data_IF_711550978388
#
_entry.id   IF_711550978388
#
_cell.length_a   1.000
_cell.length_b   1.000
_cell.length_c   1.000
_cell.angle_alpha   90.00
_cell.angle_beta   90.00
_cell.angle_gamma   90.00
#
_symmetry.space_group_name_H-M   'P 1'
#
loop_
_entity.id
_entity.type
_entity.pdbx_description
1 polymer ?
#
# COMPACT_ATOMS: atom_id res chain seq x y z
N UNK A 1 52.39 -7.29 24.52
CA UNK A 1 52.61 -6.56 25.72
C UNK A 1 51.05 -5.61 25.85
N UNK A 2 50.65 -6.60 26.66
CA UNK A 2 49.30 -5.74 26.89
C UNK A 2 49.34 -4.70 26.85
N UNK A 3 48.71 -3.12 26.49
CA UNK A 3 48.80 -2.04 26.25
C UNK A 3 47.92 -1.62 27.36
N UNK A 4 48.22 -0.60 28.50
CA UNK A 4 47.59 -0.23 29.48
C UNK A 4 46.44 0.36 29.03
N UNK A 5 45.07 -0.16 29.42
CA UNK A 5 43.81 0.42 29.51
C UNK A 5 43.51 1.39 30.88
N UNK A 6 42.17 2.24 30.68
CA UNK A 6 42.17 3.18 31.31
C UNK A 6 43.25 4.20 32.49
N UNK A 7 44.08 4.76 31.68
CA UNK A 7 44.90 6.01 32.04
C UNK A 7 44.59 7.19 32.63
N UNK A 8 43.07 7.45 32.27
CA UNK A 8 42.30 8.83 32.45
C UNK A 8 41.82 8.46 33.80
N UNK A 9 41.20 9.44 34.85
CA UNK A 9 40.35 9.42 35.67
C UNK A 9 39.12 10.47 35.18
N UNK A 10 38.22 10.49 35.79
CA UNK A 10 37.15 11.42 35.95
C UNK A 10 37.29 12.89 35.96
N UNK A 11 38.45 13.07 37.22
CA UNK A 11 39.01 14.50 37.64
C UNK A 11 40.37 14.61 36.39
N UNK A 12 40.98 13.95 35.69
CA UNK A 12 41.92 14.35 34.62
C UNK A 12 40.75 14.63 33.70
N UNK A 13 39.61 13.99 33.27
CA UNK A 13 38.91 14.76 32.36
C UNK A 13 38.41 15.99 32.71
N UNK A 14 37.88 16.38 33.65
CA UNK A 14 37.31 17.56 34.05
C UNK A 14 38.45 18.88 33.88
N UNK A 15 39.68 18.46 34.61
CA UNK A 15 40.71 19.43 34.78
C UNK A 15 41.55 19.85 33.38
N UNK A 16 41.18 18.91 32.25
CA UNK A 16 41.65 18.52 31.23
C UNK A 16 41.44 20.40 30.14
N UNK A 17 42.15 20.96 30.18
CA UNK A 17 41.68 22.16 29.54
C UNK A 17 42.75 22.60 28.24
N UNK A 18 44.10 22.19 28.02
CA UNK A 18 45.38 22.36 27.25
C UNK A 18 44.32 21.82 26.06
N UNK A 19 44.48 22.41 24.90
CA UNK A 19 43.96 21.54 23.48
C UNK A 19 44.98 20.79 23.15
N UNK A 20 44.48 19.30 22.98
CA UNK A 20 45.22 18.17 22.46
C UNK A 20 44.44 17.05 22.92
N UNK A 21 45.34 16.15 22.55
CA UNK A 21 44.59 14.19 22.76
C UNK A 21 45.05 13.98 23.91
N UNK A 22 44.46 13.57 24.77
CA UNK A 22 44.85 12.65 25.85
C UNK A 22 44.26 11.32 26.00
N UNK A 23 45.24 10.68 26.11
CA UNK A 23 45.29 8.88 26.17
C UNK A 23 44.61 8.12 27.03
N UNK A 24 43.38 7.82 26.91
CA UNK A 24 43.06 6.35 28.04
C UNK A 24 43.33 5.53 27.75
N UNK A 25 43.56 4.93 26.79
CA UNK A 25 44.33 3.28 26.34
C UNK A 25 43.38 2.55 25.24
N UNK A 26 44.03 1.84 24.67
CA UNK A 26 42.98 1.02 24.07
C UNK A 26 42.24 1.95 22.70
N UNK A 27 43.09 2.73 22.34
CA UNK A 27 42.84 3.52 20.85
C UNK A 27 41.99 4.99 21.16
N UNK A 28 41.30 4.67 22.85
CA UNK A 28 40.55 5.83 23.24
C UNK A 28 40.97 6.98 23.65
N UNK A 29 40.75 8.06 22.87
CA UNK A 29 41.60 9.70 23.09
C UNK A 29 40.40 10.32 23.89
N UNK A 30 40.63 11.46 24.56
CA UNK A 30 40.03 12.57 24.92
C UNK A 30 40.04 13.92 24.28
N UNK A 31 39.68 14.54 23.25
CA UNK A 31 40.31 15.60 22.61
C UNK A 31 39.50 16.73 23.18
N UNK A 32 40.61 17.92 23.65
CA UNK A 32 40.19 19.28 23.73
C UNK A 32 40.44 19.85 22.50
N UNK A 33 39.40 20.66 22.27
CA UNK A 33 39.63 21.78 20.84
C UNK A 33 40.39 23.16 21.95
N UNK A 34 41.02 23.76 20.26
CA UNK A 34 41.16 25.14 20.80
C UNK A 34 40.11 25.77 21.26
N UNK A 35 38.77 25.88 21.10
CA UNK A 35 37.78 26.63 21.73
C UNK A 35 37.06 25.41 23.48
N UNK A 36 38.06 24.55 23.60
CA UNK A 36 37.84 24.40 25.33
C UNK A 36 36.85 22.93 25.13
N UNK A 37 35.71 22.36 23.56
CA UNK A 37 35.08 21.51 23.85
C UNK A 37 35.83 20.40 23.37
N UNK A 38 35.17 19.44 24.58
CA UNK A 38 35.59 17.76 25.41
C UNK A 38 34.84 16.74 24.24
N UNK A 39 35.57 16.20 23.45
CA UNK A 39 35.26 15.58 23.06
C UNK A 39 36.00 13.66 23.16
N UNK A 40 35.38 12.34 22.89
CA UNK A 40 35.40 10.95 22.74
C UNK A 40 36.09 11.20 21.27
N UNK A 41 37.33 10.22 21.14
CA UNK A 41 37.95 10.06 19.97
C UNK A 41 38.22 8.65 20.29
N UNK A 42 37.91 7.66 18.85
CA UNK A 42 38.55 5.98 19.18
C UNK A 42 39.49 6.17 18.12
N UNK A 43 40.69 6.15 17.74
CA UNK A 43 41.54 5.84 17.17
C UNK A 43 41.81 3.92 16.44
N UNK A 44 41.64 3.73 15.64
CA UNK A 44 41.85 2.47 15.34
C UNK A 44 42.44 2.43 14.02
N UNK A 45 43.27 1.03 13.80
CA UNK A 45 43.42 0.67 12.63
C UNK A 45 42.97 -0.70 11.61
N UNK A 46 42.38 -0.35 10.49
CA UNK A 46 41.87 -1.40 9.61
C UNK A 46 42.60 -1.27 8.25
N UNK A 47 42.81 -2.47 7.71
CA UNK A 47 43.41 -2.38 6.56
C UNK A 47 44.91 -1.38 6.17
N UNK A 48 45.70 -1.89 7.47
CA UNK A 48 46.84 -1.01 7.32
C UNK A 48 46.46 0.82 7.41
N UNK A 49 45.44 0.92 7.41
CA UNK A 49 45.72 2.34 7.48
C UNK A 49 44.79 2.71 9.18
N UNK A 50 44.89 3.76 9.40
CA UNK A 50 44.85 4.33 10.86
C UNK A 50 43.66 5.34 10.38
N UNK A 51 42.44 5.45 11.17
CA UNK A 51 41.30 5.84 11.54
C UNK A 51 40.93 6.42 12.82
N UNK A 52 40.40 7.92 13.08
CA UNK A 52 39.87 8.15 13.77
C UNK A 52 37.94 8.64 13.96
N UNK A 53 37.26 8.13 14.73
CA UNK A 53 36.10 7.92 14.92
C UNK A 53 35.72 8.87 16.07
N UNK A 54 34.74 9.69 15.72
CA UNK A 54 34.30 10.47 17.26
C UNK A 54 33.23 9.34 17.83
N UNK A 55 33.50 9.31 18.90
CA UNK A 55 32.48 8.62 19.98
C UNK A 55 31.15 9.74 20.65
N UNK A 56 31.48 10.99 20.54
CA UNK A 56 30.67 12.01 20.93
C UNK A 56 31.24 12.84 21.99
N UNK A 57 30.12 14.16 22.64
CA UNK A 57 31.04 15.10 23.28
C UNK A 57 31.13 14.38 24.77
N UNK A 58 31.77 14.75 25.94
CA UNK A 58 31.83 14.42 27.44
C UNK A 58 30.36 15.07 27.90
N UNK A 59 30.11 16.04 27.63
CA UNK A 59 28.61 16.48 28.17
C UNK A 59 27.32 15.24 27.92
N UNK A 60 27.19 14.50 27.01
CA UNK A 60 26.74 13.45 26.76
C UNK A 60 27.04 12.14 27.33
N UNK A 61 28.04 11.90 27.42
CA UNK A 61 29.24 10.79 27.45
C UNK A 61 30.08 10.74 28.71
N UNK A 62 29.94 10.04 29.74
CA UNK A 62 31.22 10.05 31.00
C UNK A 62 32.20 9.42 30.01
N UNK A 63 33.46 9.41 31.04
CA UNK A 63 34.29 8.01 30.55
C UNK A 63 34.11 6.34 30.33
N UNK A 64 33.16 6.23 31.68
CA UNK A 64 32.60 4.82 31.53
C UNK A 64 32.18 4.67 30.25
N UNK A 65 31.13 5.06 30.17
CA UNK A 65 30.47 5.12 28.22
C UNK A 65 31.50 5.22 27.31
N UNK A 66 32.07 5.96 27.20
CA UNK A 66 32.82 6.46 26.12
C UNK A 66 33.65 5.11 26.08
N UNK A 67 33.99 4.37 27.33
CA UNK A 67 35.59 3.32 27.52
C UNK A 67 34.49 1.66 26.33
N UNK A 68 32.90 1.96 27.51
CA UNK A 68 32.15 0.78 26.55
C UNK A 68 31.91 0.86 25.23
N UNK A 69 31.33 2.19 25.11
CA UNK A 69 31.39 2.60 23.46
C UNK A 69 32.92 2.25 22.55
N UNK A 70 33.73 2.29 22.84
CA UNK A 70 34.94 1.92 22.48
C UNK A 70 35.28 0.41 22.31
N UNK A 71 35.14 -0.35 23.32
CA UNK A 71 35.01 -1.58 23.15
C UNK A 71 34.16 -2.10 22.23
N UNK A 72 32.67 -2.15 22.14
CA UNK A 72 31.98 -2.13 20.62
C UNK A 72 32.86 -1.91 19.67
N UNK A 73 32.85 -0.66 19.57
CA UNK A 73 33.79 -0.62 18.14
C UNK A 73 35.11 -0.94 17.72
N UNK A 74 35.55 -1.34 18.80
CA UNK A 74 36.90 -2.42 19.02
C UNK A 74 36.56 -4.19 18.74
N UNK A 75 35.71 -4.65 19.14
CA UNK A 75 35.05 -5.69 18.66
C UNK A 75 34.73 -5.62 17.14
N UNK A 76 34.48 -4.71 16.20
CA UNK A 76 33.83 -4.79 14.85
C UNK A 76 35.20 -4.56 14.07
N UNK A 77 36.26 -4.29 14.50
CA UNK A 77 37.68 -3.67 14.53
C UNK A 77 38.03 -4.97 14.41
N UNK A 78 38.12 -6.12 15.32
CA UNK A 78 38.54 -7.11 15.11
C UNK A 78 38.13 -8.45 14.41
N UNK A 79 36.71 -8.16 14.49
CA UNK A 79 36.28 -8.73 13.53
C UNK A 79 36.17 -8.03 11.76
N UNK A 80 37.30 -7.23 11.55
CA UNK A 80 37.68 -6.88 10.71
C UNK A 80 36.47 -6.25 9.27
N UNK A 81 35.71 -5.53 10.10
CA UNK A 81 34.75 -4.43 9.81
C UNK A 81 34.83 -3.04 10.44
N UNK A 82 34.86 -2.10 9.14
CA UNK A 82 35.30 -0.74 9.72
C UNK A 82 33.70 -0.09 10.06
N UNK A 83 34.69 0.61 11.69
CA UNK A 83 33.29 1.44 12.59
C UNK A 83 32.43 2.33 12.26
N UNK A 84 33.30 3.19 11.17
CA UNK A 84 32.84 4.12 10.75
C UNK A 84 31.54 3.94 9.11
N UNK A 85 32.33 2.79 8.35
CA UNK A 85 30.93 2.42 7.47
C UNK A 85 29.76 1.07 8.11
N UNK A 86 30.24 0.55 9.26
CA UNK A 86 29.12 0.03 9.71
C UNK A 86 28.25 1.26 10.32
N UNK A 87 28.64 2.28 11.01
CA UNK A 87 27.62 3.11 11.24
C UNK A 87 27.04 3.67 10.10
N UNK A 88 27.63 4.11 9.01
CA UNK A 88 27.12 5.06 7.93
C UNK A 88 25.97 4.19 7.72
N UNK A 89 25.99 2.99 6.99
CA UNK A 89 25.30 1.38 6.54
C UNK A 89 24.09 1.62 7.95
N UNK A 90 24.37 1.75 9.13
CA UNK A 90 23.33 1.24 10.05
C UNK A 90 22.34 2.90 10.23
N UNK A 91 22.91 4.01 9.70
CA UNK A 91 22.33 5.45 9.73
C UNK A 91 21.44 5.51 8.06
N UNK A 92 21.82 5.04 7.07
CA UNK A 92 21.38 5.04 5.65
C UNK A 92 20.20 4.08 6.05
N UNK A 93 20.54 2.85 6.10
CA UNK A 93 19.18 1.85 6.69
C UNK A 93 18.00 2.28 7.51
N UNK A 94 18.54 2.84 8.53
CA UNK A 94 17.18 4.17 9.56
C UNK A 94 16.79 4.83 8.55
N UNK A 95 17.75 5.76 8.16
CA UNK A 95 17.07 6.87 6.58
C UNK A 95 16.05 6.53 6.04
N UNK A 96 16.80 5.16 4.97
CA UNK A 96 15.62 4.31 4.29
C UNK A 96 14.30 3.52 4.50
N UNK A 97 14.81 3.36 6.03
CA UNK A 97 13.49 2.64 6.63
C UNK A 97 12.38 3.88 6.89
N UNK A 98 12.81 5.00 7.62
CA UNK A 98 11.76 6.32 7.97
C UNK A 98 11.08 6.85 6.09
N UNK A 99 11.71 6.66 5.09
CA UNK A 99 11.32 6.89 3.66
C UNK A 99 10.37 6.25 3.35
N UNK A 100 10.71 4.79 3.67
CA UNK A 100 9.61 4.04 3.31
C UNK A 100 8.36 3.67 4.51
N UNK A 101 7.89 4.64 5.37
CA UNK A 101 7.10 4.75 5.94
C UNK A 101 6.11 5.21 5.73
N UNK A 102 5.30 4.74 4.40
CA UNK A 102 4.02 5.05 3.89
C UNK A 102 2.75 4.28 4.84
N UNK A 103 1.76 5.20 4.60
CA UNK A 103 0.39 4.71 5.16
C UNK A 103 -0.38 4.15 4.54
N UNK A 104 -1.23 3.43 4.70
CA UNK A 104 -2.19 2.31 3.83
C UNK A 104 -2.69 3.23 2.97
N UNK A 105 -3.28 4.03 3.70
CA UNK A 105 -4.18 5.55 2.96
C UNK A 105 -3.22 6.33 1.56
N UNK A 106 -1.46 6.53 1.74
CA UNK A 106 -1.00 6.91 0.56
C UNK A 106 -0.66 6.07 -0.09
N UNK A 107 -0.45 4.30 0.06
CA UNK A 107 -0.01 3.35 -0.44
C UNK A 107 -1.66 3.11 -1.59
N UNK A 108 -2.73 3.28 -0.81
CA UNK A 108 -4.28 3.12 -1.72
C UNK A 108 -4.17 4.25 -2.48
N UNK A 109 -4.31 5.38 -2.63
CA UNK A 109 -4.03 6.67 -3.58
C UNK A 109 -3.18 6.60 -4.85
N UNK A 110 -1.83 5.78 -4.23
CA UNK A 110 -0.53 5.88 -5.13
C UNK A 110 -1.25 4.47 -6.34
N UNK A 111 -1.41 3.59 -5.79
CA UNK A 111 -1.93 1.85 -6.18
C UNK A 111 -3.35 2.66 -7.27
N UNK A 112 -4.34 3.32 -6.68
CA UNK A 112 -5.20 3.83 -7.53
C UNK A 112 -5.02 4.64 -8.61
N UNK A 113 -3.94 5.79 -8.39
CA UNK A 113 -3.60 6.28 -9.58
C UNK A 113 -2.96 5.48 -10.59
N UNK A 114 -2.09 3.94 -10.50
CA UNK A 114 -1.83 3.56 -11.46
C UNK A 114 -2.57 2.89 -11.75
N UNK A 115 -3.73 2.56 -11.40
CA UNK A 115 -4.68 1.60 -11.83
C UNK A 115 -5.54 2.18 -12.85
N UNK A 116 -6.36 3.36 -12.50
CA UNK A 116 -7.19 4.37 -13.31
C UNK A 116 -7.19 4.39 -14.61
N UNK A 117 -5.64 4.64 -15.04
CA UNK A 117 -5.46 4.85 -16.57
C UNK A 117 -6.23 3.21 -17.56
N UNK A 118 -6.48 2.19 -16.97
CA UNK A 118 -6.86 0.97 -17.47
C UNK A 118 -8.23 0.85 -17.51
N UNK A 119 -8.82 1.40 -16.69
CA UNK A 119 -10.12 1.37 -16.25
C UNK A 119 -11.05 2.43 -17.36
N UNK A 120 -11.69 1.26 -18.61
CA UNK A 120 -12.79 1.68 -19.30
C UNK A 120 -13.91 2.46 -19.04
N UNK A 121 -14.61 2.62 -17.65
CA UNK A 121 -15.30 3.14 -17.02
C UNK A 121 -15.00 4.19 -15.98
N UNK A 122 -14.96 5.48 -15.99
CA UNK A 122 -14.55 6.56 -15.03
C UNK A 122 -14.90 6.01 -13.28
N UNK A 123 -16.48 5.99 -13.49
CA UNK A 123 -17.25 5.82 -12.48
C UNK A 123 -16.56 4.41 -11.64
N UNK A 124 -16.00 3.61 -12.42
CA UNK A 124 -15.44 2.29 -11.41
C UNK A 124 -14.34 2.64 -10.96
N UNK A 125 -13.11 3.40 -11.09
CA UNK A 125 -12.33 4.18 -10.40
C UNK A 125 -12.75 4.79 -9.60
N UNK A 126 -13.65 5.68 -9.34
CA UNK A 126 -13.84 6.78 -8.49
C UNK A 126 -14.91 5.72 -7.14
N UNK A 127 -15.31 4.53 -7.80
CA UNK A 127 -16.15 3.05 -6.90
C UNK A 127 -15.20 2.63 -6.36
N UNK A 128 -14.17 2.40 -6.59
CA UNK A 128 -12.25 1.53 -6.27
C UNK A 128 -12.46 2.39 -4.83
N UNK A 129 -12.11 3.69 -4.98
CA UNK A 129 -11.62 4.38 -3.96
C UNK A 129 -12.58 4.69 -2.92
N UNK A 130 -13.74 5.40 -3.38
CA UNK A 130 -14.34 5.58 -2.10
C UNK A 130 -14.98 4.70 -1.17
N UNK A 131 -14.42 3.32 -1.68
CA UNK A 131 -14.72 2.21 -0.97
C UNK A 131 -14.06 1.67 0.16
N UNK A 132 -12.32 1.82 -0.25
CA UNK A 132 -11.86 2.30 0.81
C UNK A 132 -11.44 3.22 1.97
N UNK A 133 -11.83 4.29 1.02
CA UNK A 133 -12.26 5.59 1.93
C UNK A 133 -13.61 4.85 3.04
N UNK A 134 -14.72 4.58 2.65
CA UNK A 134 -15.53 4.45 3.53
C UNK A 134 -15.26 3.18 4.32
N UNK A 135 -14.66 2.20 4.13
CA UNK A 135 -14.58 1.52 4.88
C UNK A 135 -13.07 0.74 5.81
N UNK A 136 -12.00 1.07 4.82
CA UNK A 136 -10.81 0.68 4.94
C UNK A 136 -10.08 1.85 5.80
N UNK A 137 -10.11 3.09 5.07
CA UNK A 137 -9.13 4.47 5.70
C UNK A 137 -9.72 5.00 7.33
N UNK A 138 -10.82 4.71 8.09
CA UNK A 138 -11.21 4.88 9.30
C UNK A 138 -10.46 3.71 10.38
N UNK A 139 -10.33 2.44 9.76
CA UNK A 139 -9.44 1.75 10.53
C UNK A 139 -7.53 1.64 10.60
N UNK A 140 -7.24 1.56 9.09
CA UNK A 140 -6.65 1.40 8.90
C UNK A 140 -5.43 2.02 7.95
N UNK A 141 -6.58 3.43 7.86
CA UNK A 141 -5.65 4.55 6.61
C UNK A 141 -4.25 5.02 6.92
N UNK A 142 -4.43 5.35 8.52
CA UNK A 142 -3.27 6.18 9.11
C UNK A 142 -2.30 5.20 9.94
N UNK A 143 -2.56 3.81 9.55
CA UNK A 143 -1.45 2.95 9.80
C UNK A 143 -0.33 2.55 8.63
N UNK A 144 0.71 2.84 9.24
CA UNK A 144 1.76 2.29 8.67
C UNK A 144 1.47 0.76 7.79
N UNK A 145 1.55 1.29 6.21
CA UNK A 145 1.26 -0.16 5.40
C UNK A 145 1.97 -2.04 6.16
N UNK A 146 2.95 -1.74 6.25
CA UNK A 146 3.77 -2.73 6.51
C UNK A 146 3.25 -2.69 8.36
N UNK A 147 2.35 -2.61 8.75
CA UNK A 147 1.95 -3.07 10.37
C UNK A 147 0.35 -3.49 9.98
N UNK A 148 0.26 -3.16 8.88
CA UNK A 148 -1.44 -4.03 8.61
C UNK A 148 -1.15 -5.81 8.01
N UNK A 149 -1.90 -6.06 9.12
CA UNK A 149 -1.63 -7.70 9.04
C UNK A 149 -3.16 -8.19 9.03
N UNK A 150 -3.19 -9.63 8.96
CA UNK A 150 -4.48 -10.12 8.96
C UNK A 150 -5.35 -9.79 9.92
N UNK A 151 -5.30 -9.57 11.26
CA UNK A 151 -6.01 -8.91 12.38
C UNK A 151 -6.60 -7.60 11.97
N UNK A 152 -6.12 -6.95 11.13
CA UNK A 152 -6.00 -5.24 10.93
C UNK A 152 -7.40 -5.05 9.81
N UNK A 153 -7.37 -5.95 8.94
CA UNK A 153 -8.27 -6.74 7.75
C UNK A 153 -9.24 -7.26 8.38
N UNK A 154 -8.81 -7.93 8.88
CA UNK A 154 -10.43 -8.61 9.99
C UNK A 154 -11.05 -7.40 10.59
N UNK A 155 -10.85 -7.05 11.44
CA UNK A 155 -11.32 -5.78 11.70
C UNK A 155 -12.61 -4.79 10.68
N UNK A 156 -11.81 -3.95 9.28
CA UNK A 156 -12.37 -3.77 9.07
C UNK A 156 -13.35 -4.58 8.26
N UNK A 157 -13.42 -5.85 7.97
CA UNK A 157 -14.09 -6.54 6.96
C UNK A 157 -15.73 -6.92 7.76
N UNK A 158 -14.94 -7.12 9.43
CA UNK A 158 -16.51 -8.37 10.48
C UNK A 158 -17.52 -6.53 9.99
N UNK A 159 -17.62 -5.54 9.84
CA UNK A 159 -19.27 -4.91 10.28
C UNK A 159 -19.94 -4.82 9.54
N UNK A 160 -19.30 -5.55 8.12
CA UNK A 160 -19.70 -5.72 6.51
C UNK A 160 -19.84 -7.03 6.28
N UNK A 161 -18.98 -8.18 6.68
CA UNK A 161 -18.82 -9.29 6.27
C UNK A 161 -20.22 -10.24 5.99
N UNK A 162 -20.89 -9.92 6.86
CA UNK A 162 -22.28 -10.99 6.64
C UNK A 162 -23.54 -10.02 5.93
N UNK A 163 -23.36 -8.76 6.18
CA UNK A 163 -24.84 -7.57 6.46
C UNK A 163 -24.03 -7.30 4.62
N UNK A 164 -23.26 -7.11 4.04
CA UNK A 164 -22.69 -6.53 2.75
C UNK A 164 -21.41 -7.22 2.29
N UNK A 165 -22.01 -8.30 1.94
CA UNK A 165 -21.04 -9.69 1.34
C UNK A 165 -20.45 -9.34 0.52
N UNK A 166 -20.95 -8.65 -0.59
CA UNK A 166 -20.43 -8.27 -1.90
C UNK A 166 -19.33 -7.47 -1.73
N UNK A 167 -20.16 -6.33 -1.18
CA UNK A 167 -18.98 -5.07 -0.36
C UNK A 167 -18.08 -5.69 0.19
N UNK A 168 -17.77 -6.19 1.29
CA UNK A 168 -17.03 -6.79 1.83
C UNK A 168 -15.69 -7.70 1.19
N UNK A 169 -15.97 -8.51 -0.06
CA UNK A 169 -15.37 -9.18 -0.93
C UNK A 169 -14.53 -8.53 -1.67
N UNK A 170 -15.09 -7.09 -2.57
CA UNK A 170 -14.68 -5.63 -2.89
C UNK A 170 -13.65 -5.07 -2.33
N UNK A 171 -14.08 -4.47 -0.98
CA UNK A 171 -13.45 -4.49 -0.06
C UNK A 171 -11.67 -4.83 0.34
N UNK A 172 -12.19 -6.47 0.29
CA UNK A 172 -11.18 -7.75 0.61
C UNK A 172 -9.78 -7.51 -0.62
N UNK A 173 -10.64 -7.58 -2.07
CA UNK A 173 -9.94 -7.53 -3.19
C UNK A 173 -8.87 -6.00 -3.38
N UNK A 174 -9.92 -4.91 -3.16
CA UNK A 174 -8.76 -4.20 -2.65
C UNK A 174 -7.90 -3.36 -2.05
N UNK A 175 -7.78 -4.07 -0.54
CA UNK A 175 -7.05 -4.09 0.23
C UNK A 175 -5.90 -5.00 -0.02
N UNK A 176 -6.23 -5.97 -0.67
CA UNK A 176 -5.23 -7.06 -1.14
C UNK A 176 -4.46 -6.04 -2.41
N UNK A 177 -4.98 -5.65 -3.28
CA UNK A 177 -4.08 -4.74 -4.22
C UNK A 177 -3.14 -3.79 -3.46
N UNK A 178 -3.65 -2.73 -2.72
CA UNK A 178 -2.90 -1.95 -2.05
C UNK A 178 -1.90 -2.61 -0.90
N UNK A 179 -1.69 -3.84 0.00
CA UNK A 179 -0.46 -4.52 0.10
C UNK A 179 0.18 -5.01 -0.86
N UNK A 180 -0.18 -5.67 -1.79
CA UNK A 180 0.66 -5.89 -2.90
C UNK A 180 1.20 -4.86 -3.92
N UNK A 181 0.56 -3.75 -4.15
CA UNK A 181 1.22 -2.58 -4.84
C UNK A 181 2.62 -2.41 -3.45
N UNK A 182 1.87 -1.98 -2.49
CA UNK A 182 2.68 -1.70 -1.11
C UNK A 182 4.46 -2.28 -1.07
N UNK A 183 4.14 -4.00 -1.12
CA UNK A 183 4.71 -4.69 -1.32
C UNK A 183 5.76 -4.76 -2.81
N UNK A 184 5.59 -4.89 -3.56
CA UNK A 184 6.20 -4.63 -5.29
C UNK A 184 6.94 -3.30 -4.99
N UNK A 185 6.76 -1.97 -3.79
CA UNK A 185 7.30 -0.99 -3.96
C UNK A 185 8.20 -0.98 -2.84
N UNK A 186 8.57 -1.77 -2.05
CA UNK A 186 9.24 -2.25 -0.79
C UNK A 186 8.83 -1.03 0.27
N UNK A 187 7.59 -0.87 0.41
CA UNK A 187 6.93 -0.01 1.39
C UNK A 187 6.73 -1.30 2.31
N UNK A 188 6.62 -2.42 2.11
CA UNK A 188 6.43 -3.74 3.10
C UNK A 188 6.90 -4.83 3.02
N UNK A 189 8.15 -4.40 3.51
CA UNK A 189 9.13 -5.74 3.75
C UNK A 189 8.42 -6.53 5.22
N UNK A 190 8.61 -7.91 4.34
CA UNK A 190 8.37 -9.14 5.00
C UNK A 190 7.02 -9.77 4.51
N UNK A 191 5.85 -8.81 4.18
CA UNK A 191 4.68 -8.99 3.20
C UNK A 191 4.31 -10.54 2.81
N UNK A 192 3.76 -11.20 3.52
CA UNK A 192 3.28 -12.59 3.77
C UNK A 192 2.29 -12.72 3.29
N UNK A 193 2.16 -13.56 1.86
CA UNK A 193 0.76 -13.86 1.02
C UNK A 193 0.14 -15.09 1.96
N UNK A 194 0.44 -15.67 2.60
CA UNK A 194 -0.31 -17.10 3.77
C UNK A 194 -1.16 -16.41 4.22
N UNK A 195 -1.13 -14.82 4.61
CA UNK A 195 -1.91 -13.92 5.58
C UNK A 195 -3.28 -14.13 5.18
N UNK A 196 -3.52 -14.45 3.70
CA UNK A 196 -4.57 -14.87 2.52
C UNK A 196 -5.44 -15.91 3.18
N UNK A 197 -4.60 -16.96 2.87
CA UNK A 197 -4.99 -17.89 3.52
C UNK A 197 -5.85 -18.20 4.96
N UNK A 198 -4.96 -17.55 5.96
CA UNK A 198 -5.36 -17.64 7.32
C UNK A 198 -6.76 -16.52 7.93
N UNK A 199 -7.03 -15.39 6.75
CA UNK A 199 -7.78 -14.47 7.28
C UNK A 199 -9.25 -15.34 7.52
N UNK A 200 -9.75 -15.95 6.84
CA UNK A 200 -11.04 -16.74 7.01
C UNK A 200 -11.43 -17.14 8.23
N UNK A 201 -10.28 -17.55 8.69
CA UNK A 201 -10.05 -18.27 10.43
C UNK A 201 -10.86 -16.88 11.06
N UNK A 202 -10.19 -16.11 11.06
CA UNK A 202 -10.87 -14.93 11.70
C UNK A 202 -12.18 -13.90 11.32
N UNK A 203 -12.84 -14.55 10.47
CA UNK A 203 -14.09 -13.73 9.68
C UNK A 203 -15.16 -15.06 10.24
N UNK A 204 -16.51 -14.71 10.68
CA UNK A 204 -17.15 -15.66 11.00
C UNK A 204 -17.93 -16.24 9.60
N UNK A 205 -17.92 -17.79 9.76
CA UNK A 205 -19.07 -18.51 8.24
C UNK A 205 -19.57 -17.28 7.56
N UNK A 206 -19.76 -17.62 6.00
CA UNK A 206 -21.05 -17.15 5.54
C UNK A 206 -21.65 -18.38 5.22
N UNK A 207 -22.86 -17.88 5.57
CA UNK A 207 -24.04 -18.49 5.34
C UNK A 207 -23.83 -18.88 3.47
N UNK A 208 -24.29 -20.19 3.24
CA UNK A 208 -24.32 -20.54 1.82
C UNK A 208 -25.62 -19.76 1.02
N UNK A 209 -25.11 -18.82 0.53
CA UNK A 209 -26.32 -17.97 -0.46
C UNK A 209 -26.40 -18.32 -1.58
N UNK A 210 -28.22 -19.19 -1.07
CA UNK A 210 -28.38 -19.64 -2.54
C UNK A 210 -28.73 -18.61 -3.19
N UNK A 211 -27.65 -18.29 -4.48
CA UNK A 211 -27.95 -16.81 -5.42
C UNK A 211 -28.99 -16.60 -5.83
N UNK A 212 -30.26 -15.80 -5.41
CA UNK A 212 -31.35 -15.55 -5.75
C UNK A 212 -31.04 -14.83 -6.89
N UNK A 213 -31.61 -15.07 -7.81
CA UNK A 213 -31.57 -14.49 -9.16
C UNK A 213 -32.45 -12.79 -8.94
N UNK A 214 -31.86 -11.56 -9.51
CA UNK A 214 -33.45 -10.66 -9.36
C UNK A 214 -34.53 -11.41 -10.43
N UNK A 215 -35.17 -11.02 -9.33
CA UNK A 215 -36.59 -10.95 -10.20
C UNK A 215 -36.88 -10.77 -11.50
N UNK A 216 -37.31 -11.55 -12.85
CA UNK A 216 -37.40 -11.84 -14.04
C UNK A 216 -38.65 -11.41 -14.42
N UNK A 217 -39.52 -11.31 -15.45
CA UNK A 217 -40.46 -11.19 -16.19
C UNK A 217 -40.17 -12.75 -16.85
N UNK A 218 -41.26 -13.83 -16.74
CA UNK A 218 -41.15 -14.84 -17.90
C UNK A 218 -41.82 -14.64 -18.71
N UNK A 219 -40.53 -14.84 -20.39
CA UNK A 219 -40.20 -14.67 -21.49
C UNK A 219 -42.18 -14.45 -22.20
N UNK A 220 -42.65 -14.95 -21.78
CA UNK A 220 -44.23 -15.69 -22.12
C UNK A 220 -44.95 -14.36 -21.74
N UNK A 221 -44.55 -14.12 -20.36
CA UNK A 221 -45.58 -12.39 -19.96
C UNK A 221 -44.85 -11.41 -20.20
N UNK A 222 -43.94 -11.40 -21.44
CA UNK A 222 -42.67 -10.43 -21.80
C UNK A 222 -44.07 -9.18 -23.08
N UNK A 223 -45.20 -9.91 -23.61
CA UNK A 223 -46.05 -9.19 -24.62
C UNK A 223 -47.10 -8.58 -23.57
N UNK A 224 -47.77 -9.07 -22.57
CA UNK A 224 -48.41 -8.80 -21.63
C UNK A 224 -47.95 -7.09 -20.74
N UNK A 225 -46.00 -7.42 -20.75
CA UNK A 225 -45.69 -6.40 -19.90
C UNK A 225 -45.48 -5.16 -20.92
N UNK A 226 -45.37 -5.58 -21.74
CA UNK A 226 -45.17 -4.51 -22.86
C UNK A 226 -46.34 -4.04 -23.27
N UNK A 227 -47.84 -4.27 -23.04
CA UNK A 227 -48.87 -3.49 -23.11
C UNK A 227 -49.25 -3.01 -21.88
N UNK A 228 -48.93 -3.31 -20.70
CA UNK A 228 -48.86 -2.79 -19.62
C UNK A 228 -48.14 -1.53 -19.63
N UNK A 229 -46.95 -1.28 -20.21
CA UNK A 229 -45.91 -0.59 -20.26
C UNK A 229 -46.70 0.75 -21.16
N UNK A 230 -47.58 0.12 -22.58
CA UNK A 230 -47.34 1.69 -23.94
C UNK A 230 -48.93 1.92 -22.91
N UNK A 231 -49.53 1.13 -21.76
CA UNK A 231 -50.76 2.30 -20.97
C UNK A 231 -50.18 2.95 -19.94
N UNK A 232 -49.18 2.59 -19.46
CA UNK A 232 -48.72 4.04 -18.42
C UNK A 232 -48.25 4.95 -18.52
N UNK A 233 -48.28 5.94 -17.70
CA UNK A 233 -48.02 7.09 -17.66
C UNK A 233 -46.63 7.92 -18.04
N UNK A 234 -45.25 6.86 -18.39
CA UNK A 234 -44.44 6.69 -18.85
C UNK A 234 -44.05 7.62 -20.11
N UNK A 235 -43.38 8.84 -20.30
CA UNK A 235 -42.62 9.37 -21.58
C UNK A 235 -42.56 8.30 -22.87
N UNK A 236 -43.06 8.42 -23.85
CA UNK A 236 -43.14 7.53 -24.90
C UNK A 236 -41.82 7.39 -25.81
N UNK A 237 -40.84 7.74 -25.30
CA UNK A 237 -39.31 7.92 -25.81
C UNK A 237 -38.67 6.68 -24.34
N UNK A 238 -39.11 6.88 -23.68
CA UNK A 238 -38.96 5.73 -22.26
C UNK A 238 -39.77 3.98 -22.97
N UNK A 239 -41.15 3.99 -23.54
CA UNK A 239 -41.39 3.18 -23.55
C UNK A 239 -41.01 2.57 -24.64
N UNK A 240 -40.40 3.46 -25.76
CA UNK A 240 -40.61 2.53 -27.16
C UNK A 240 -38.54 2.27 -26.97
N UNK A 241 -38.03 2.47 -25.58
CA UNK A 241 -37.09 2.19 -25.72
C UNK A 241 -36.66 0.76 -24.61
N UNK A 242 -37.50 0.72 -23.87
CA UNK A 242 -37.64 -0.42 -22.82
C UNK A 242 -38.07 -1.54 -24.26
N UNK A 243 -39.34 -1.18 -24.97
CA UNK A 243 -39.71 -2.22 -25.93
C UNK A 243 -38.76 -2.83 -26.94
N UNK A 244 -38.00 -1.86 -27.40
CA UNK A 244 -36.46 -1.74 -28.23
C UNK A 244 -35.75 -2.67 -27.75
N UNK A 245 -35.15 -2.48 -26.14
CA UNK A 245 -34.52 -3.44 -25.40
C UNK A 245 -35.11 -4.65 -25.30
N UNK A 246 -36.32 -5.17 -24.93
CA UNK A 246 -37.02 -6.21 -25.03
C UNK A 246 -36.98 -6.89 -25.79
N UNK A 247 -37.26 -6.34 -27.57
CA UNK A 247 -37.24 -7.19 -28.64
C UNK A 247 -35.89 -7.65 -29.11
N UNK A 248 -34.89 -6.52 -28.69
CA UNK A 248 -33.63 -7.02 -29.27
C UNK A 248 -32.34 -7.89 -28.38
N UNK A 249 -33.19 -7.55 -27.11
CA UNK A 249 -32.04 -8.58 -26.37
C UNK A 249 -30.98 -8.02 -25.74
N UNK A 250 -30.63 -6.81 -26.14
CA UNK A 250 -29.47 -6.18 -25.59
C UNK A 250 -29.33 -5.43 -24.14
N UNK A 251 -28.45 -5.12 -23.79
CA UNK A 251 -28.20 -4.38 -22.50
C UNK A 251 -28.93 -3.05 -22.65
N UNK A 252 -29.24 -1.88 -21.77
CA UNK A 252 -29.52 -1.03 -21.70
C UNK A 252 -29.12 0.18 -21.63
N UNK A 253 -27.51 -0.19 -21.85
CA UNK A 253 -26.66 1.03 -22.52
C UNK A 253 -26.27 0.74 -23.81
N UNK A 254 -26.38 -0.22 -24.60
CA UNK A 254 -26.43 -0.57 -26.20
C UNK A 254 -27.55 -0.07 -26.59
N UNK A 255 -28.84 -0.03 -26.01
CA UNK A 255 -30.14 0.45 -26.72
C UNK A 255 -29.99 2.07 -26.34
N UNK A 256 -29.62 2.54 -25.30
CA UNK A 256 -30.67 4.25 -25.36
C UNK A 256 -28.93 4.61 -25.90
N UNK A 257 -27.99 4.00 -26.13
CA UNK A 257 -26.65 4.83 -27.33
C UNK A 257 -26.83 4.31 -28.87
N UNK A 258 -27.80 3.70 -29.31
CA UNK A 258 -27.78 3.27 -30.40
C UNK A 258 -27.96 4.35 -31.52
N UNK A 259 -27.52 4.39 -32.55
CA UNK A 259 -27.19 5.45 -33.44
C UNK A 259 -27.83 4.50 -34.88
N UNK A 260 -28.51 5.79 -35.31
CA UNK A 260 -29.39 5.49 -36.76
C UNK A 260 -28.27 5.06 -38.41
N UNK A 261 -27.08 5.28 -37.83
CA UNK A 261 -26.25 4.78 -38.77
C UNK A 261 -25.62 3.65 -38.75
N UNK A 262 -26.41 2.80 -37.43
CA UNK A 262 -25.87 1.39 -37.03
C UNK A 262 -26.51 0.34 -37.54
N UNK A 263 -28.16 1.19 -37.60
CA UNK A 263 -29.32 0.10 -38.32
C UNK A 263 -29.76 0.03 -39.85
N UNK A 264 -29.48 -0.88 -40.29
CA UNK A 264 -29.93 -1.48 -41.85
C UNK A 264 -31.27 -2.02 -41.48
N UNK A 265 -32.39 -1.03 -41.94
CA UNK A 265 -33.55 -1.58 -42.00
C UNK A 265 -34.21 -2.63 -43.54
N UNK A 266 -32.79 -2.45 -43.91
CA UNK A 266 -33.25 -3.11 -45.64
C UNK A 266 -32.48 -4.71 -45.55
N UNK A 267 -31.54 -5.09 -44.60
CA UNK A 267 -30.81 -6.23 -44.23
C UNK A 267 -31.68 -6.84 -42.95
N UNK A 268 -32.76 -5.88 -41.69
CA UNK A 268 -33.07 -5.66 -40.44
C UNK A 268 -32.24 -6.12 -39.23
N UNK A 269 -31.17 -5.70 -39.81
CA UNK A 269 -29.92 -5.93 -38.70
C UNK A 269 -29.34 -4.59 -38.15
N UNK A 270 -29.12 -4.42 -36.99
CA UNK A 270 -28.29 -3.30 -36.09
C UNK A 270 -26.75 -3.93 -35.88
N UNK A 271 -25.80 -3.22 -36.47
CA UNK A 271 -24.56 -3.48 -36.12
C UNK A 271 -24.01 -2.83 -35.25
N UNK A 272 -23.84 -3.28 -34.23
CA UNK A 272 -23.18 -2.61 -32.56
C UNK A 272 -21.81 -2.89 -32.98
N UNK A 273 -20.97 -1.40 -33.23
CA UNK A 273 -19.26 -1.71 -33.20
C UNK A 273 -18.82 -1.78 -31.86
N UNK A 274 -17.13 -2.60 -31.94
CA UNK A 274 -16.60 -2.95 -30.71
C UNK A 274 -16.21 -2.13 -29.25
N UNK A 275 -16.40 -0.78 -30.05
CA UNK A 275 -16.05 0.39 -28.93
C UNK A 275 -17.21 0.32 -28.02
N UNK A 276 -18.21 0.22 -28.33
CA UNK A 276 -19.35 -0.03 -27.30
C UNK A 276 -19.76 -0.75 -26.65
N UNK A 277 -19.50 -2.32 -27.36
CA UNK A 277 -19.54 -3.59 -26.61
C UNK A 277 -18.92 -3.54 -25.47
N UNK A 278 -19.60 -4.23 -24.39
CA UNK A 278 -18.39 -4.12 -22.78
C UNK A 278 -17.33 -5.29 -22.98
N UNK A 279 -17.23 -6.01 -24.25
CA UNK A 279 -16.37 -7.64 -24.09
C UNK A 279 -15.61 -6.69 -25.49
N UNK A 280 -15.67 -5.80 -25.92
CA UNK A 280 -14.96 -5.19 -27.43
C UNK A 280 -15.19 -6.13 -28.56
N UNK A 281 -15.91 -6.59 -28.37
CA UNK A 281 -16.07 -7.25 -29.89
C UNK A 281 -17.73 -6.89 -30.51
N UNK A 282 -17.65 -6.58 -31.90
CA UNK A 282 -18.92 -6.24 -32.17
C UNK A 282 -19.91 -7.07 -32.26
N UNK A 283 -20.96 -6.60 -32.41
CA UNK A 283 -22.29 -7.50 -32.11
C UNK A 283 -23.80 -7.12 -33.32
N UNK A 284 -23.93 -8.03 -34.03
CA UNK A 284 -25.03 -7.64 -35.11
C UNK A 284 -26.41 -8.39 -34.26
N UNK A 285 -27.23 -8.34 -34.29
CA UNK A 285 -28.42 -8.45 -33.68
C UNK A 285 -29.68 -8.12 -34.83
N UNK A 286 -30.39 -9.22 -34.99
CA UNK A 286 -31.84 -9.57 -36.13
C UNK A 286 -32.43 -8.39 -35.56
N UNK A 287 -32.96 -7.88 -36.27
CA UNK A 287 -34.42 -7.07 -36.24
C UNK A 287 -35.67 -7.21 -36.65
N UNK A 288 -36.73 -7.66 -35.54
CA UNK A 288 -38.06 -7.84 -35.76
C UNK A 288 -39.06 -6.57 -36.83
N UNK A 289 -39.53 -7.52 -37.34
CA UNK A 289 -41.08 -6.18 -38.74
C UNK A 289 -41.21 -5.16 -37.55
N UNK A 290 -41.20 -5.20 -36.38
CA UNK A 290 -41.79 -4.43 -35.19
C UNK A 290 -41.03 -3.56 -35.19
#
# INVERSE_FOLDING_TARGET
MSRARERLSAAAVRHATKPGFYHDGGGLYLQVSQFGTKSWILRYTIDKKTRDMGLGPVADWSLAEARERAKKFRQLVDDKIDPIEFRRKEQEARATARENLKTFEECAIACHGKLKPTWKNPKHGDQWINTLTTYAFPVIGKLNVASVGKKSVADVLTPIWLLKQETASRVLQRIRAVLTYASAHDYYPGYDLKMWDELPQLLPQRPERKQAHHASCPYLEAAELIKKLQGSTLSELLKLAFEFTVLTGVRSSEARGALKAEIDLKQKVWNIPEDRMKMGIAHVVPLSDR
#
